data_IF_335565869973
#
_entry.id   IF_335565869973
#
_cell.length_a   1.000
_cell.length_b   1.000
_cell.length_c   1.000
_cell.angle_alpha   90.00
_cell.angle_beta   90.00
_cell.angle_gamma   90.00
#
_symmetry.space_group_name_H-M   'P 1'
#
loop_
_entity.id
_entity.type
_entity.pdbx_description
1 polymer ?
#
# COMPACT_ATOMS: atom_id res chain seq x y z
N UNK A 1 2.81 -2.54 -28.61
CA UNK A 1 2.76 -2.22 -27.32
C UNK A 1 4.32 -3.17 -26.67
N UNK A 2 4.87 -2.56 -25.88
CA UNK A 2 6.26 -2.60 -25.46
C UNK A 2 6.01 -3.82 -24.48
N UNK A 3 7.27 -4.81 -24.20
CA UNK A 3 6.99 -5.87 -23.23
C UNK A 3 6.64 -5.66 -21.99
N UNK A 4 7.34 -4.36 -21.47
CA UNK A 4 7.24 -3.49 -20.31
C UNK A 4 5.95 -3.03 -20.06
N UNK A 5 4.95 -2.69 -20.98
CA UNK A 5 3.56 -2.12 -20.50
C UNK A 5 2.85 -3.57 -20.87
N UNK A 6 2.88 -4.27 -21.18
CA UNK A 6 2.18 -5.59 -20.78
C UNK A 6 2.54 -5.92 -19.65
N UNK A 7 3.87 -6.34 -19.22
CA UNK A 7 3.93 -6.95 -17.86
C UNK A 7 3.79 -6.13 -16.77
N UNK A 8 3.69 -5.04 -16.82
CA UNK A 8 3.13 -4.43 -15.83
C UNK A 8 1.48 -4.42 -15.72
N UNK A 9 0.53 -4.23 -16.88
CA UNK A 9 -0.44 -4.12 -16.59
C UNK A 9 -1.26 -5.85 -16.20
N UNK A 10 -0.40 -7.12 -16.76
CA UNK A 10 -0.41 -8.22 -16.10
C UNK A 10 -0.34 -8.34 -14.59
N UNK A 11 1.07 -7.75 -13.94
CA UNK A 11 1.16 -7.61 -12.54
C UNK A 11 0.47 -6.72 -11.77
N UNK A 12 -0.14 -5.41 -12.74
CA UNK A 12 -1.67 -4.93 -11.75
C UNK A 12 -2.55 -5.61 -11.77
N UNK A 13 -3.19 -6.13 -12.79
CA UNK A 13 -4.38 -7.62 -12.40
C UNK A 13 -3.39 -8.31 -11.68
N UNK A 14 -3.03 -9.25 -11.56
CA UNK A 14 -2.44 -10.15 -10.87
C UNK A 14 -2.89 -9.68 -9.19
N UNK A 15 -1.63 -8.48 -9.02
CA UNK A 15 -2.29 -7.57 -7.89
C UNK A 15 -3.56 -7.20 -7.47
N UNK A 16 -3.92 -6.64 -8.37
CA UNK A 16 -5.92 -6.76 -8.02
C UNK A 16 -6.38 -8.30 -7.45
N UNK A 17 -6.19 -9.05 -8.20
CA UNK A 17 -6.98 -10.20 -7.95
C UNK A 17 -6.20 -10.80 -6.58
N UNK A 18 -5.30 -10.62 -5.96
CA UNK A 18 -4.53 -10.89 -4.97
C UNK A 18 -4.98 -10.37 -3.78
N UNK A 19 -4.88 -8.90 -3.71
CA UNK A 19 -5.49 -7.76 -2.57
C UNK A 19 -6.99 -7.79 -2.64
N UNK A 20 -7.76 -8.15 -3.57
CA UNK A 20 -9.00 -8.31 -3.72
C UNK A 20 -9.48 -9.54 -2.60
N UNK A 21 -9.09 -10.76 -3.14
CA UNK A 21 -9.17 -12.01 -2.27
C UNK A 21 -8.49 -12.30 -0.48
N UNK A 22 -7.87 -10.89 -0.50
CA UNK A 22 -7.44 -10.52 0.89
C UNK A 22 -8.18 -9.79 1.79
N UNK A 23 -8.74 -8.52 0.84
CA UNK A 23 -9.34 -7.53 1.25
C UNK A 23 -10.90 -8.20 2.03
N UNK A 24 -11.35 -9.25 1.02
CA UNK A 24 -13.02 -9.57 1.36
C UNK A 24 -12.94 -10.70 2.24
N UNK A 25 -11.91 -11.07 2.92
CA UNK A 25 -11.92 -12.02 3.91
C UNK A 25 -11.35 -10.90 5.23
N UNK A 26 -12.26 -11.56 6.51
CA UNK A 26 -11.99 -11.78 7.75
C UNK A 26 -10.92 -11.74 8.50
N UNK A 27 -9.72 -10.69 8.51
CA UNK A 27 -8.70 -11.28 9.69
C UNK A 27 -8.30 -10.60 10.28
N UNK A 28 -7.55 -11.51 11.47
CA UNK A 28 -7.73 -10.95 12.64
C UNK A 28 -6.50 -10.62 12.76
N UNK A 29 -6.81 -9.03 13.72
CA UNK A 29 -6.07 -8.21 13.85
C UNK A 29 -4.98 -8.04 15.30
N UNK A 30 -3.97 -8.24 15.09
CA UNK A 30 -3.30 -7.95 16.11
C UNK A 30 -2.35 -6.16 16.01
N UNK A 31 -2.33 -5.71 17.37
CA UNK A 31 -1.76 -4.45 16.87
C UNK A 31 -0.10 -4.07 16.39
N UNK A 32 0.31 -5.05 16.35
CA UNK A 32 2.35 -5.26 16.32
C UNK A 32 2.13 -5.99 14.64
N UNK A 33 1.02 -6.50 14.13
CA UNK A 33 0.56 -7.36 12.88
C UNK A 33 0.31 -6.26 11.81
N UNK A 34 0.10 -5.26 12.23
CA UNK A 34 -0.82 -4.04 11.33
C UNK A 34 0.70 -3.39 11.14
N UNK A 35 1.71 -2.80 11.78
CA UNK A 35 3.02 -2.05 11.54
C UNK A 35 3.82 -2.51 10.72
N UNK A 36 3.98 -4.30 11.01
CA UNK A 36 5.23 -4.89 10.34
C UNK A 36 5.51 -4.58 9.00
N UNK A 37 4.35 -5.21 8.51
CA UNK A 37 4.31 -4.71 6.65
C UNK A 37 4.63 -3.51 6.19
N UNK A 38 4.12 -2.16 6.38
CA UNK A 38 4.69 -1.48 6.28
C UNK A 38 5.94 -0.64 6.52
N UNK A 39 6.24 -1.12 7.85
CA UNK A 39 7.88 -0.81 8.28
C UNK A 39 8.89 -1.53 7.34
N UNK A 40 8.55 -2.98 7.00
CA UNK A 40 9.43 -4.37 6.18
C UNK A 40 9.48 -3.73 4.65
N UNK A 41 8.50 -2.89 4.21
CA UNK A 41 8.12 -2.30 2.59
C UNK A 41 9.07 -0.78 2.78
N UNK A 42 9.05 -0.01 3.71
CA UNK A 42 9.52 1.11 3.85
C UNK A 42 10.91 1.11 3.91
N UNK A 43 11.62 0.18 4.67
CA UNK A 43 13.27 -0.39 4.90
C UNK A 43 13.47 -0.61 3.38
N UNK A 44 13.09 -1.45 2.63
CA UNK A 44 13.01 -2.57 1.69
C UNK A 44 13.48 -1.09 0.28
N UNK A 45 12.14 -0.70 0.58
CA UNK A 45 11.90 0.76 -0.53
C UNK A 45 13.26 1.47 -0.65
N UNK A 46 13.48 2.21 0.91
CA UNK A 46 14.48 2.74 0.95
C UNK A 46 15.95 2.50 0.71
N UNK A 47 16.45 1.44 0.89
CA UNK A 47 17.30 0.48 0.58
C UNK A 47 17.55 0.05 -1.38
N UNK A 48 16.80 0.05 -1.65
CA UNK A 48 16.63 -0.56 -3.21
C UNK A 48 16.54 0.95 -3.74
N UNK A 49 15.89 2.74 -3.31
CA UNK A 49 15.77 3.53 -3.78
C UNK A 49 16.95 4.04 -3.62
N UNK A 50 17.58 3.62 -2.77
CA UNK A 50 19.15 4.14 -2.54
C UNK A 50 19.99 3.84 -3.23
N UNK A 51 20.14 2.41 -3.66
CA UNK A 51 20.96 1.85 -4.99
C UNK A 51 20.45 2.52 -6.27
N UNK A 52 19.10 2.85 -6.38
CA UNK A 52 18.53 2.87 -7.65
C UNK A 52 18.83 4.11 -8.15
N UNK A 53 19.14 5.16 -7.08
CA UNK A 53 19.55 6.79 -6.95
C UNK A 53 21.19 7.01 -7.70
N UNK A 54 22.40 5.80 -6.78
CA UNK A 54 23.29 5.85 -7.93
C UNK A 54 23.72 5.97 -8.99
N UNK A 55 22.59 5.27 -9.53
CA UNK A 55 22.61 4.70 -11.16
C UNK A 55 21.97 5.57 -12.30
N UNK A 56 20.63 6.09 -11.24
CA UNK A 56 19.59 6.64 -12.12
C UNK A 56 19.62 8.59 -12.02
N UNK A 57 19.90 9.45 -13.02
CA UNK A 57 19.85 10.57 -12.74
C UNK A 57 18.28 11.03 -12.67
N UNK A 58 18.09 11.70 -11.15
CA UNK A 58 16.13 11.78 -11.15
C UNK A 58 16.62 13.38 -11.31
N UNK A 59 15.20 13.08 -12.77
CA UNK A 59 14.61 14.57 -13.43
C UNK A 59 13.90 15.05 -11.78
N UNK A 60 13.59 16.70 -12.09
CA UNK A 60 12.51 17.29 -11.72
C UNK A 60 10.97 16.93 -11.80
N UNK A 61 10.88 15.95 -12.83
CA UNK A 61 9.74 15.71 -13.39
C UNK A 61 9.83 14.34 -12.81
N UNK A 62 10.23 13.13 -12.22
CA UNK A 62 10.33 12.09 -11.58
C UNK A 62 10.17 12.92 -10.27
N UNK A 63 10.50 13.49 -9.46
CA UNK A 63 10.19 13.93 -8.29
C UNK A 63 9.03 14.75 -8.11
N UNK A 64 8.71 15.49 -8.79
CA UNK A 64 6.89 16.11 -9.23
C UNK A 64 6.02 14.55 -9.41
N UNK A 65 6.10 13.76 -10.35
CA UNK A 65 5.19 12.36 -10.34
C UNK A 65 5.27 11.27 -8.87
N UNK A 66 6.62 11.40 -8.52
CA UNK A 66 6.96 10.32 -7.18
C UNK A 66 6.09 11.40 -5.96
N UNK A 67 6.31 12.52 -5.90
CA UNK A 67 5.48 13.31 -5.02
C UNK A 67 3.66 13.55 -5.12
N UNK A 68 3.21 13.43 -6.02
CA UNK A 68 2.07 13.40 -6.50
C UNK A 68 1.43 12.18 -6.22
N UNK A 69 2.27 10.98 -6.75
CA UNK A 69 1.86 9.47 -6.23
C UNK A 69 1.58 8.77 -4.64
N UNK A 70 2.50 9.79 -4.11
CA UNK A 70 3.10 9.46 -2.61
C UNK A 70 1.86 10.14 -1.90
N UNK A 71 1.31 11.29 -2.43
CA UNK A 71 0.07 12.36 -1.36
C UNK A 71 -1.34 11.07 -1.72
N UNK A 72 -1.51 11.08 -2.91
CA UNK A 72 -2.90 9.82 -3.41
C UNK A 72 -2.68 8.65 -2.15
N UNK A 73 -1.54 8.09 -2.63
CA UNK A 73 -1.15 6.76 -1.62
C UNK A 73 -1.58 6.95 -0.61
N UNK A 74 -0.88 7.82 0.09
CA UNK A 74 -1.11 8.71 1.89
C UNK A 74 -2.42 8.75 1.75
N UNK A 75 -3.23 9.25 0.57
CA UNK A 75 -5.01 9.81 1.26
C UNK A 75 -5.60 8.67 1.10
N UNK A 76 -5.44 7.79 -0.17
CA UNK A 76 -6.38 6.65 -0.37
C UNK A 76 -6.06 5.64 1.03
N UNK A 77 -4.58 5.37 1.87
CA UNK A 77 -4.29 4.90 2.63
C UNK A 77 -5.51 4.85 3.84
N UNK A 78 -5.13 6.45 4.65
CA UNK A 78 -6.08 6.99 5.67
C UNK A 78 -7.41 6.63 5.20
N UNK A 79 -7.99 6.94 4.04
CA UNK A 79 -9.54 6.37 3.51
C UNK A 79 -10.02 5.16 3.87
N UNK A 80 -8.78 3.95 3.73
CA UNK A 80 -8.67 2.31 3.57
C UNK A 80 -9.00 2.33 5.28
N UNK A 81 -8.25 3.40 6.13
CA UNK A 81 -8.13 2.65 7.70
C UNK A 81 -9.63 3.14 8.59
N UNK A 82 -9.69 4.17 7.48
CA UNK A 82 -11.32 4.80 8.37
C UNK A 82 -12.36 3.77 7.66
N UNK A 83 -12.35 2.90 6.56
CA UNK A 83 -13.55 2.36 5.87
C UNK A 83 -13.36 0.92 6.44
N UNK A 84 -12.48 0.66 7.15
CA UNK A 84 -12.17 -0.72 7.63
C UNK A 84 -13.24 -0.73 9.03
N UNK A 85 -13.90 -2.10 8.97
CA UNK A 85 -14.80 -2.32 10.19
C UNK A 85 -14.45 -3.78 10.79
N UNK A 86 -14.79 -3.37 11.97
CA UNK A 86 -14.15 -4.35 12.93
C UNK A 86 -15.37 -5.00 13.70
N UNK A 87 -15.00 -6.41 14.05
CA UNK A 87 -16.19 -7.06 14.53
C UNK A 87 -15.29 -8.20 16.05
N UNK A 88 -15.90 -8.29 16.99
CA UNK A 88 -15.28 -9.01 17.97
C UNK A 88 -15.51 -10.43 17.13
N UNK A 89 -14.64 -11.42 17.59
CA UNK A 89 -14.74 -12.75 17.48
C UNK A 89 -14.45 -13.48 19.03
N UNK A 90 -14.58 -15.26 18.87
CA UNK A 90 -13.95 -15.43 19.69
C UNK A 90 -12.47 -15.60 19.65
N UNK A 91 -11.72 -15.54 21.20
CA UNK A 91 -10.22 -15.32 21.10
C UNK A 91 -9.83 -16.61 20.48
N UNK A 92 -8.82 -15.90 20.02
CA UNK A 92 -7.10 -17.30 19.12
C UNK A 92 -7.04 -17.98 20.12
N UNK A 93 -6.15 -18.70 19.80
CA UNK A 93 -4.94 -19.26 20.58
C UNK A 93 -4.00 -18.27 20.62
N UNK A 94 -3.98 -17.05 20.15
CA UNK A 94 -3.37 -15.88 20.87
C UNK A 94 -4.11 -14.44 21.54
N UNK A 95 -5.14 -15.31 22.02
CA UNK A 95 -5.83 -14.03 23.03
C UNK A 95 -6.20 -13.14 22.06
N UNK A 96 -6.15 -13.43 20.65
CA UNK A 96 -6.92 -11.65 19.68
C UNK A 96 -8.77 -12.17 19.49
N UNK A 97 -9.10 -11.32 19.92
CA UNK A 97 -10.29 -11.12 19.74
C UNK A 97 -11.34 -10.06 18.81
N UNK A 98 -10.54 -9.73 18.02
CA UNK A 98 -10.39 -8.61 16.84
C UNK A 98 -10.21 -9.09 15.56
N UNK A 99 -11.33 -8.82 14.65
CA UNK A 99 -11.26 -9.29 13.39
C UNK A 99 -11.77 -8.20 12.14
N UNK A 100 -10.80 -7.57 11.47
CA UNK A 100 -11.05 -6.41 10.50
C UNK A 100 -11.06 -6.93 9.12
N UNK A 101 -11.98 -5.88 8.55
CA UNK A 101 -12.41 -5.95 7.23
C UNK A 101 -12.70 -4.71 6.34
N UNK A 102 -11.85 -4.47 5.37
CA UNK A 102 -12.00 -3.00 4.64
C UNK A 102 -12.78 -3.35 3.47
N UNK A 103 -13.67 -4.41 3.29
CA UNK A 103 -14.77 -4.86 2.40
C UNK A 103 -14.50 -4.15 1.00
N UNK A 104 -15.20 -4.01 -0.09
CA UNK A 104 -15.46 -4.10 -1.27
C UNK A 104 -14.96 -2.48 -1.66
N UNK A 105 -15.57 -1.51 -0.51
CA UNK A 105 -14.91 0.10 -1.13
C UNK A 105 -12.73 -0.07 -1.09
N UNK A 106 -12.86 -0.98 -0.10
CA UNK A 106 -11.14 -1.02 0.03
C UNK A 106 -11.07 -1.73 -1.56
N UNK A 107 -11.60 -2.24 -2.23
CA UNK A 107 -11.14 -2.84 -3.28
C UNK A 107 -11.12 -1.84 -4.54
N UNK A 108 -12.58 -1.23 -4.55
CA UNK A 108 -12.22 -0.25 -5.51
C UNK A 108 -11.13 1.07 -5.16
N UNK A 109 -10.95 1.18 -4.41
CA UNK A 109 -9.90 2.31 -3.82
C UNK A 109 -8.31 1.89 -4.34
N UNK A 110 -7.77 0.56 -4.50
CA UNK A 110 -7.11 -0.34 -4.59
C UNK A 110 -6.85 -0.66 -6.07
N UNK A 111 -7.76 -0.50 -6.98
CA UNK A 111 -8.11 -0.52 -8.40
C UNK A 111 -7.50 0.77 -8.44
N UNK A 112 -8.41 1.79 -8.31
CA UNK A 112 -8.15 3.28 -8.48
C UNK A 112 -6.58 3.87 -8.08
N UNK A 113 -5.88 3.25 -7.39
CA UNK A 113 -4.39 3.19 -7.21
C UNK A 113 -3.36 2.62 -8.16
N UNK A 114 -3.85 1.22 -8.36
CA UNK A 114 -3.32 0.80 -9.68
C UNK A 114 -3.53 1.35 -10.61
N UNK A 115 -4.68 1.90 -11.26
CA UNK A 115 -4.84 2.56 -12.52
C UNK A 115 -4.55 3.86 -13.05
N UNK A 116 -4.42 4.69 -11.73
CA UNK A 116 -3.64 5.79 -11.51
C UNK A 116 -1.86 5.25 -11.81
N UNK A 117 -1.20 4.57 -10.78
CA UNK A 117 0.14 4.00 -11.01
C UNK A 117 0.05 3.63 -12.75
N UNK A 118 -0.44 2.66 -13.42
CA UNK A 118 -0.61 2.39 -15.20
C UNK A 118 -0.60 3.47 -15.86
N UNK A 119 -1.21 4.59 -15.40
CA UNK A 119 -1.07 6.18 -16.03
C UNK A 119 0.06 6.73 -15.66
N UNK A 120 0.69 6.60 -14.75
CA UNK A 120 1.49 7.39 -13.95
C UNK A 120 2.99 6.57 -15.12
N UNK A 121 2.65 5.06 -15.18
CA UNK A 121 3.80 4.61 -16.13
C UNK A 121 3.94 5.09 -17.26
N UNK A 122 2.95 5.03 -18.19
CA UNK A 122 2.46 5.34 -19.59
C UNK A 122 2.83 7.26 -19.62
N UNK A 123 2.47 8.21 -18.77
CA UNK A 123 3.19 9.56 -18.68
C UNK A 123 4.53 9.63 -18.16
N UNK A 124 5.02 8.89 -17.68
CA UNK A 124 6.43 9.01 -16.76
C UNK A 124 7.18 8.37 -18.28
N UNK A 125 7.00 6.96 -19.03
CA UNK A 125 7.31 6.87 -20.19
C UNK A 125 7.24 7.79 -21.59
N UNK A 126 6.41 8.69 -21.79
CA UNK A 126 6.42 9.62 -22.83
C UNK A 126 7.25 10.86 -21.99
N UNK A 127 7.72 10.71 -20.95
CA UNK A 127 8.18 12.00 -20.54
C UNK A 127 9.91 11.53 -20.32
N UNK A 128 10.12 10.68 -20.06
CA UNK A 128 11.38 10.04 -19.71
C UNK A 128 11.89 9.88 -18.08
N UNK A 129 10.69 10.07 -17.78
CA UNK A 129 10.89 9.81 -16.01
C UNK A 129 11.06 8.18 -15.26
N UNK A 130 12.30 7.66 -15.60
CA UNK A 130 12.75 6.28 -15.37
C UNK A 130 13.03 6.20 -13.92
N UNK A 131 13.07 7.37 -13.15
CA UNK A 131 13.32 6.78 -11.71
C UNK A 131 12.04 6.47 -10.96
N UNK A 132 10.74 7.20 -11.51
CA UNK A 132 9.28 7.23 -10.79
C UNK A 132 8.59 5.32 -11.35
N UNK A 133 9.51 4.59 -12.64
CA UNK A 133 9.31 3.24 -12.47
C UNK A 133 10.27 2.23 -11.65
N UNK A 134 10.94 2.85 -11.04
CA UNK A 134 12.63 2.03 -10.16
C UNK A 134 11.37 1.12 -8.56
N UNK A 135 11.68 -0.18 -8.60
CA UNK A 135 11.11 -0.71 -8.04
C UNK A 135 11.03 -0.49 -6.52
N UNK A 136 12.51 0.25 -6.20
CA UNK A 136 11.81 1.36 -4.70
C UNK A 136 10.81 1.95 -4.38
N UNK A 137 10.17 2.88 -5.87
CA UNK A 137 9.16 3.93 -5.51
C UNK A 137 8.31 2.99 -5.13
N UNK A 138 7.90 2.23 -5.79
CA UNK A 138 6.57 1.30 -5.70
C UNK A 138 6.52 0.89 -4.59
N UNK A 139 7.78 0.37 -3.72
CA UNK A 139 8.27 -0.27 -2.57
C UNK A 139 7.42 1.20 -1.37
N UNK A 140 8.10 2.01 -2.06
CA UNK A 140 8.07 3.16 -0.75
C UNK A 140 6.08 3.77 -1.08
N UNK A 141 5.40 4.03 -2.20
CA UNK A 141 4.65 3.96 -2.13
C UNK A 141 3.29 3.29 -1.64
N UNK A 142 3.40 1.86 -1.53
CA UNK A 142 2.74 0.86 -1.24
C UNK A 142 3.05 0.85 0.65
N UNK A 143 4.43 0.99 1.01
CA UNK A 143 4.61 1.45 2.64
C UNK A 143 3.94 2.64 3.50
N UNK A 144 3.82 3.64 2.15
CA UNK A 144 3.06 4.23 2.78
C UNK A 144 1.86 4.30 2.85
N UNK A 145 1.83 4.21 1.70
CA UNK A 145 -0.21 3.97 1.74
C UNK A 145 -0.43 2.67 3.13
N UNK A 146 0.04 1.96 3.06
CA UNK A 146 -0.06 0.88 4.36
C UNK A 146 0.05 1.33 5.92
N UNK A 147 1.21 2.28 5.88
CA UNK A 147 1.18 2.78 7.13
C UNK A 147 0.29 4.25 7.00
N UNK A 148 -0.05 4.61 6.50
CA UNK A 148 -1.36 5.94 6.29
C UNK A 148 -2.33 4.91 7.04
N UNK A 149 -2.91 3.48 6.82
CA UNK A 149 -3.94 2.65 6.80
C UNK A 149 -3.94 2.51 8.01
N UNK A 150 -2.67 1.79 8.45
CA UNK A 150 -2.37 1.30 9.84
C UNK A 150 -2.10 2.24 10.81
N UNK A 151 -2.01 3.71 10.79
CA UNK A 151 -2.18 4.29 11.56
C UNK A 151 -3.93 4.60 12.11
N UNK A 152 -4.86 4.90 11.01
CA UNK A 152 -5.93 5.15 11.11
C UNK A 152 -6.65 3.69 11.86
N UNK A 153 -6.07 2.94 11.50
CA UNK A 153 -6.47 1.76 12.33
C UNK A 153 -6.26 1.28 13.49
N UNK A 154 -4.76 1.81 13.63
CA UNK A 154 -4.59 1.83 15.38
C UNK A 154 -5.11 2.90 16.20
N UNK A 155 -5.49 3.53 15.27
CA UNK A 155 -6.52 5.35 16.73
C UNK A 155 -7.92 4.82 16.37
N UNK A 156 -8.32 3.56 15.86
CA UNK A 156 -9.82 3.10 15.93
C UNK A 156 -9.88 2.18 16.34
N UNK A 157 -8.63 1.02 17.01
CA UNK A 157 -8.82 -0.05 17.92
C UNK A 157 -9.13 0.37 18.92
N UNK A 158 -10.31 -0.83 19.65
CA UNK A 158 -10.79 -0.08 20.75
C UNK A 158 -9.59 -0.47 22.16
N UNK A 159 -9.65 0.67 23.09
CA UNK A 159 -8.87 0.44 23.85
C UNK A 159 -8.87 -0.49 24.89
N UNK A 160 -9.86 -1.45 24.89
CA UNK A 160 -10.39 -2.30 25.68
C UNK A 160 -9.30 -3.57 25.85
N UNK A 161 -8.43 -3.57 24.37
CA UNK A 161 -7.22 -4.75 24.70
C UNK A 161 -6.16 -4.07 25.47
N UNK A 162 -5.65 -3.12 25.77
CA UNK A 162 -5.00 -2.57 26.67
C UNK A 162 -5.15 -2.70 28.01
N UNK A 163 -5.84 -3.66 28.76
CA UNK A 163 -6.09 -3.72 29.80
C UNK A 163 -5.81 -5.18 30.19
N UNK A 164 -4.70 -6.13 29.38
CA UNK A 164 -4.25 -6.89 29.97
C UNK A 164 -3.02 -7.54 29.74
N UNK A 165 -2.11 -6.33 29.86
CA UNK A 165 -0.44 -6.36 29.82
C UNK A 165 -0.05 -6.86 31.51
#
# INVERSE_FOLDING_TARGET
>A
MSLHLLTNVLLGIALVVYVGSKQLRWRRVDRTSVWRLPAILGILGLVNLSSAATTLAAGPVDVALIAVELVLAVAVGLVMGRITTFRAAAPDAKGTTIEAKTGGAGMALWIGLIAFRIGLDVVGGLLGAHLLTATGVILLTVAANRAAAAFVVDARLPRAVASRA
#
